data_IF_838499488020
#
_entry.id   IF_838499488020
#
_cell.length_a   1.000
_cell.length_b   1.000
_cell.length_c   1.000
_cell.angle_alpha   90.00
_cell.angle_beta   90.00
_cell.angle_gamma   90.00
#
_symmetry.space_group_name_H-M   'P 1'
#
loop_
_entity.id
_entity.type
_entity.pdbx_description
1 polymer ?
#
# COMPACT_ATOMS: atom_id res chain seq x y z
N UNK A 1 10.35 2.88 -31.21
CA UNK A 1 9.18 2.83 -30.24
C UNK A 1 10.63 3.55 -28.74
N UNK A 2 9.59 4.42 -28.29
CA UNK A 2 10.09 4.66 -26.73
C UNK A 2 9.25 4.04 -25.32
N UNK A 3 10.01 3.41 -24.73
CA UNK A 3 9.25 2.72 -23.62
C UNK A 3 9.24 4.07 -22.30
N UNK A 4 7.62 3.60 -22.44
CA UNK A 4 7.01 4.25 -20.97
C UNK A 4 6.50 3.46 -19.98
N UNK A 5 7.45 4.08 -19.15
CA UNK A 5 6.54 3.00 -17.44
C UNK A 5 5.99 3.75 -16.75
N UNK A 6 4.65 2.74 -16.03
CA UNK A 6 3.57 3.65 -15.04
C UNK A 6 4.06 3.20 -14.08
N UNK A 7 4.23 3.67 -12.66
CA UNK A 7 4.50 3.31 -11.29
C UNK A 7 3.69 3.64 -10.51
N UNK A 8 2.64 3.27 -10.18
CA UNK A 8 1.58 3.46 -9.33
C UNK A 8 2.13 3.23 -7.72
N UNK A 9 1.05 4.56 -7.28
CA UNK A 9 1.44 4.83 -6.00
C UNK A 9 0.60 5.72 -5.34
N UNK A 10 0.44 5.47 -3.79
CA UNK A 10 -0.68 5.90 -3.08
C UNK A 10 -0.10 6.83 -1.85
N UNK A 11 0.14 8.45 -1.67
CA UNK A 11 1.00 9.27 -1.01
C UNK A 11 -0.05 9.49 -0.24
N UNK A 12 -0.27 9.58 1.41
CA UNK A 12 -1.68 9.63 2.28
C UNK A 12 -0.96 10.52 3.18
N UNK A 13 -1.43 11.22 4.14
CA UNK A 13 -1.34 12.23 5.12
C UNK A 13 -2.08 11.81 6.07
N UNK A 14 -1.61 10.84 6.97
CA UNK A 14 -2.80 10.85 8.06
C UNK A 14 -3.72 11.76 9.02
N UNK A 15 -2.36 12.78 9.05
CA UNK A 15 -3.04 14.11 9.97
C UNK A 15 -2.78 15.12 8.78
N UNK A 16 -3.77 15.47 8.38
CA UNK A 16 -3.60 17.06 7.59
C UNK A 16 -4.56 17.79 7.43
N UNK A 17 -5.72 17.36 6.24
CA UNK A 17 -6.75 18.53 6.94
C UNK A 17 -8.09 17.27 6.87
N UNK A 18 -7.74 16.03 7.70
CA UNK A 18 -9.30 15.58 8.57
C UNK A 18 -8.56 14.87 9.39
N UNK A 19 -9.61 13.93 10.36
CA UNK A 19 -8.76 13.98 11.77
C UNK A 19 -8.19 12.73 11.36
N UNK A 20 -7.12 12.67 12.72
CA UNK A 20 -6.44 11.27 12.89
C UNK A 20 -6.92 9.72 12.22
N UNK A 21 -7.91 9.56 12.77
CA UNK A 21 -8.63 8.52 12.75
C UNK A 21 -9.65 8.05 11.23
N UNK A 22 -9.89 9.43 10.28
CA UNK A 22 -10.02 9.26 8.97
C UNK A 22 -8.90 9.17 8.01
N UNK A 23 -7.54 9.85 8.46
CA UNK A 23 -6.41 9.00 8.05
C UNK A 23 -5.87 7.86 7.94
N UNK A 24 -6.14 7.09 9.38
CA UNK A 24 -6.31 5.94 9.30
C UNK A 24 -6.88 4.76 8.64
N UNK A 25 -8.29 5.43 8.39
CA UNK A 25 -9.16 4.32 8.07
C UNK A 25 -8.54 4.49 6.38
N UNK A 26 -8.16 5.51 5.68
CA UNK A 26 -7.80 5.41 4.54
C UNK A 26 -6.83 4.82 3.71
N UNK A 27 -5.56 4.73 5.23
CA UNK A 27 -4.46 3.73 4.75
C UNK A 27 -5.05 2.88 4.94
N UNK A 28 -5.72 2.12 5.52
CA UNK A 28 -6.27 0.88 5.77
C UNK A 28 -7.06 0.41 4.22
N UNK A 29 -8.42 1.19 4.08
CA UNK A 29 -9.11 0.56 2.74
C UNK A 29 -8.00 0.81 1.51
N UNK A 30 -7.38 1.82 1.28
CA UNK A 30 -6.09 1.85 0.28
C UNK A 30 -5.56 0.68 0.15
N UNK A 31 -4.64 0.13 0.77
CA UNK A 31 -3.57 -1.04 1.19
C UNK A 31 -4.98 -1.97 0.92
N UNK A 32 -5.67 -2.12 1.46
CA UNK A 32 -6.68 -3.51 1.36
C UNK A 32 -7.21 -3.56 -0.15
N UNK A 33 -7.79 -2.32 -0.57
CA UNK A 33 -8.20 -2.52 -1.69
C UNK A 33 -7.07 -2.91 -3.22
N UNK A 34 -6.20 -2.06 -2.52
CA UNK A 34 -4.81 -2.77 -3.75
C UNK A 34 -4.47 -4.06 -3.63
N UNK A 35 -4.37 -4.76 -2.58
CA UNK A 35 -3.76 -5.91 -1.97
C UNK A 35 -4.73 -7.04 -2.77
N UNK A 36 -6.25 -6.64 -2.65
CA UNK A 36 -7.42 -7.24 -3.30
C UNK A 36 -7.24 -7.03 -4.59
N UNK A 37 -7.22 -5.68 -5.69
CA UNK A 37 -6.70 -5.18 -6.98
C UNK A 37 -5.46 -6.20 -7.78
N UNK A 38 -4.64 -6.26 -6.78
CA UNK A 38 -3.13 -6.92 -7.28
C UNK A 38 -3.10 -8.49 -7.83
N UNK A 39 -4.58 -9.02 -6.70
CA UNK A 39 -4.74 -10.45 -6.88
C UNK A 39 -5.70 -10.90 -7.90
N UNK A 40 -6.36 -9.87 -8.94
CA UNK A 40 -6.87 -9.56 -10.12
C UNK A 40 -6.11 -9.40 -10.85
N UNK A 41 -5.68 -8.16 -11.03
CA UNK A 41 -4.85 -7.60 -11.60
C UNK A 41 -3.21 -8.05 -11.75
N UNK A 42 -2.74 -9.16 -12.15
CA UNK A 42 -1.12 -10.06 -12.07
C UNK A 42 -0.35 -8.83 -12.91
N UNK A 43 -0.39 -8.06 -14.08
CA UNK A 43 0.48 -6.89 -14.10
C UNK A 43 0.93 -5.99 -13.53
N UNK A 44 -0.01 -5.64 -12.27
CA UNK A 44 0.02 -4.47 -11.26
C UNK A 44 1.28 -4.60 -10.51
N UNK A 45 1.78 -3.15 -10.56
CA UNK A 45 3.31 -2.83 -9.81
C UNK A 45 2.44 -1.69 -8.57
N UNK A 46 2.97 -1.72 -7.81
CA UNK A 46 2.75 -0.28 -6.79
C UNK A 46 3.98 -0.08 -5.37
N UNK A 47 4.26 1.11 -5.31
CA UNK A 47 5.39 1.58 -4.47
C UNK A 47 4.63 2.69 -3.13
N UNK A 48 4.87 2.51 -2.30
CA UNK A 48 4.73 3.22 -0.70
C UNK A 48 5.82 3.09 -0.07
N UNK A 49 5.91 4.65 0.29
CA UNK A 49 6.87 4.78 1.30
C UNK A 49 6.60 4.18 3.12
N UNK A 50 5.48 4.97 3.31
CA UNK A 50 5.33 5.24 4.51
C UNK A 50 5.39 3.47 5.73
N UNK A 51 6.35 3.54 6.51
CA UNK A 51 6.80 2.26 7.54
C UNK A 51 5.40 1.70 8.30
N UNK A 52 5.15 3.60 8.83
CA UNK A 52 4.06 3.37 10.17
C UNK A 52 2.49 2.75 9.55
N UNK A 53 2.25 2.91 8.42
CA UNK A 53 1.16 2.48 7.10
C UNK A 53 0.99 0.83 7.79
N UNK A 54 2.05 -0.02 7.72
CA UNK A 54 2.15 -1.30 7.79
C UNK A 54 2.28 -1.94 9.46
N UNK A 55 2.86 -0.90 10.59
CA UNK A 55 2.66 -1.39 11.79
C UNK A 55 0.90 -1.63 11.83
N UNK A 56 0.30 -0.62 11.40
CA UNK A 56 -1.24 -0.23 11.28
C UNK A 56 -2.03 -1.70 11.03
N UNK A 57 -1.58 -1.65 9.43
CA UNK A 57 -2.07 -2.76 9.02
C UNK A 57 -1.65 -3.99 9.46
N UNK A 58 -1.24 -4.17 9.90
CA UNK A 58 -0.54 -5.73 11.08
C UNK A 58 -1.26 -5.61 12.06
N UNK A 59 -1.59 -4.29 12.94
CA UNK A 59 -2.33 -4.20 13.98
C UNK A 59 -3.78 -4.36 14.02
N UNK A 60 -3.93 -3.76 12.58
CA UNK A 60 -5.69 -3.90 11.97
C UNK A 60 -6.05 -5.32 11.55
N UNK A 61 -5.59 -5.64 10.71
CA UNK A 61 -5.71 -7.20 10.15
C UNK A 61 -4.29 -7.67 9.76
N UNK A 62 -3.86 -8.78 10.27
CA UNK A 62 -2.89 -9.70 10.14
C UNK A 62 -2.81 -10.21 8.68
N UNK A 63 -3.92 -10.61 8.56
CA UNK A 63 -4.55 -11.24 7.03
C UNK A 63 -4.19 -10.69 5.56
N UNK A 64 -4.28 -8.76 6.15
CA UNK A 64 -3.95 -8.10 4.94
C UNK A 64 -2.17 -8.12 4.89
N UNK A 65 -1.90 -7.93 5.75
CA UNK A 65 -0.57 -7.50 6.13
C UNK A 65 0.12 -8.82 5.40
N UNK A 66 -0.15 -10.11 5.84
CA UNK A 66 0.42 -10.91 5.12
C UNK A 66 0.32 -11.15 3.63
N UNK A 67 -0.73 -10.52 2.88
CA UNK A 67 -1.16 -10.64 1.83
C UNK A 67 -0.26 -9.52 1.20
N UNK A 68 0.08 -8.53 2.18
CA UNK A 68 1.33 -7.64 1.35
C UNK A 68 2.34 -8.06 1.27
N UNK A 69 3.37 -8.97 2.36
CA UNK A 69 3.89 -9.64 2.49
C UNK A 69 4.36 -10.43 0.95
N UNK A 70 3.31 -11.18 1.09
CA UNK A 70 3.29 -12.13 -0.40
C UNK A 70 3.63 -11.15 -1.25
N UNK A 71 2.92 -10.34 -1.60
CA UNK A 71 3.22 -9.14 -2.93
C UNK A 71 4.55 -8.66 -2.93
N UNK A 72 4.93 -8.38 -1.87
CA UNK A 72 6.73 -7.44 -1.90
C UNK A 72 7.30 -9.28 -1.88
N UNK A 73 7.49 -10.13 -2.08
CA UNK A 73 8.12 -11.44 -1.92
C UNK A 73 7.57 -11.65 -3.40
N UNK A 74 7.00 -11.50 -3.97
CA UNK A 74 6.92 -11.76 -5.53
C UNK A 74 7.12 -10.43 -6.64
N UNK A 75 7.89 -9.83 -5.45
CA UNK A 75 8.12 -7.91 -6.20
C UNK A 75 7.53 -7.56 -6.93
N UNK A 76 6.01 -7.22 -6.27
CA UNK A 76 4.92 -6.48 -7.09
C UNK A 76 4.56 -5.40 -6.13
N UNK A 77 4.53 -5.35 -5.12
CA UNK A 77 4.71 -4.29 -3.70
C UNK A 77 5.94 -4.00 -3.31
N UNK A 78 6.49 -2.63 -3.50
CA UNK A 78 7.74 -2.31 -3.28
C UNK A 78 7.29 -1.39 -2.18
N UNK A 79 8.37 -1.30 -1.38
CA UNK A 79 8.42 -0.36 0.01
C UNK A 79 9.72 0.65 -0.09
N UNK A 80 8.97 2.09 -0.34
CA UNK A 80 10.51 2.46 -0.29
C UNK A 80 10.69 3.19 0.87
N UNK A 81 11.56 4.16 0.98
CA UNK A 81 11.27 5.08 2.30
C UNK A 81 11.90 4.56 3.54
N UNK A 82 11.81 5.47 4.62
CA UNK A 82 11.81 5.20 6.12
C UNK A 82 10.79 5.68 7.07
N UNK A 83 10.08 6.29 6.85
CA UNK A 83 9.18 7.01 7.83
C UNK A 83 7.77 6.13 7.28
#
# INVERSE_FOLDING_TARGET
>A
MKKIHLIPNAHIDPVWLWEWEEGYSEVLHTCEFLAKLMNEEKSLTFTRSSACCYLWIEEADKRVFEKIKKLVREKRWFVAGPW
#
